data_IF_560107187687
#
_entry.id   IF_560107187687
#
_cell.length_a   1.000
_cell.length_b   1.000
_cell.length_c   1.000
_cell.angle_alpha   90.00
_cell.angle_beta   90.00
_cell.angle_gamma   90.00
#
_symmetry.space_group_name_H-M   'P 1'
#
loop_
_entity.id
_entity.type
_entity.pdbx_description
1 polymer ?
#
# COMPACT_ATOMS: atom_id res chain seq x y z
N UNK A 1 -21.78 -8.08 -34.60
CA UNK A 1 -21.45 -8.07 -33.53
C UNK A 1 -20.63 -8.87 -33.08
N UNK A 2 -19.76 -7.53 -32.69
CA UNK A 2 -18.13 -8.28 -32.97
C UNK A 2 -17.64 -8.95 -31.43
N UNK A 3 -16.95 -10.43 -31.74
CA UNK A 3 -16.98 -10.91 -31.05
C UNK A 3 -16.10 -10.54 -29.50
N UNK A 4 -15.24 -9.62 -30.29
CA UNK A 4 -13.75 -8.72 -29.20
C UNK A 4 -14.94 -7.98 -28.45
N UNK A 5 -16.03 -7.14 -29.12
CA UNK A 5 -16.99 -6.60 -27.74
C UNK A 5 -17.39 -6.92 -26.81
N UNK A 6 -17.72 -8.53 -27.22
CA UNK A 6 -18.68 -9.57 -26.38
C UNK A 6 -17.77 -9.94 -25.03
N UNK A 7 -16.32 -10.01 -25.60
CA UNK A 7 -15.25 -10.53 -24.68
C UNK A 7 -14.80 -9.52 -23.92
N UNK A 8 -14.51 -7.79 -24.34
CA UNK A 8 -14.41 -6.97 -23.37
C UNK A 8 -15.38 -6.87 -22.36
N UNK A 9 -16.70 -6.96 -22.63
CA UNK A 9 -18.03 -6.91 -22.34
C UNK A 9 -17.97 -7.55 -20.90
N UNK A 10 -17.61 -8.76 -21.24
CA UNK A 10 -17.94 -10.09 -20.18
C UNK A 10 -16.89 -10.32 -18.99
N UNK A 11 -15.34 -9.48 -19.70
CA UNK A 11 -14.70 -9.39 -18.57
C UNK A 11 -15.06 -7.75 -17.64
N UNK A 12 -15.16 -7.06 -18.20
CA UNK A 12 -15.86 -5.75 -17.30
C UNK A 12 -17.22 -6.91 -16.23
N UNK A 13 -17.92 -7.36 -16.72
CA UNK A 13 -19.24 -7.72 -15.92
C UNK A 13 -18.49 -8.66 -14.62
N UNK A 14 -17.44 -9.65 -15.13
CA UNK A 14 -16.60 -10.11 -14.33
C UNK A 14 -16.17 -10.00 -12.97
N UNK A 15 -15.38 -8.58 -13.25
CA UNK A 15 -14.93 -7.68 -12.15
C UNK A 15 -15.73 -7.28 -10.71
N UNK A 16 -16.91 -6.99 -11.47
CA UNK A 16 -18.41 -6.66 -10.26
C UNK A 16 -19.29 -7.26 -10.28
N UNK A 17 -18.71 -9.18 -9.90
CA UNK A 17 -19.17 -9.77 -9.35
C UNK A 17 -19.44 -9.49 -8.14
N UNK A 18 -20.60 -10.25 -7.33
CA UNK A 18 -20.74 -10.22 -5.95
C UNK A 18 -19.18 -10.73 -5.26
N UNK A 19 -18.88 -10.52 -4.00
CA UNK A 19 -17.93 -10.80 -3.23
C UNK A 19 -18.54 -11.87 -2.32
N UNK A 20 -17.86 -13.00 -2.45
CA UNK A 20 -18.85 -14.57 -1.77
C UNK A 20 -19.17 -13.87 -0.10
N UNK A 21 -20.35 -14.41 -0.13
CA UNK A 21 -20.54 -14.20 1.74
C UNK A 21 -20.22 -15.07 2.87
N UNK A 22 -19.31 -16.00 2.19
CA UNK A 22 -18.02 -17.16 3.41
C UNK A 22 -17.27 -17.07 2.96
N UNK A 23 -16.42 -16.28 3.57
CA UNK A 23 -14.77 -15.79 2.77
C UNK A 23 -14.11 -16.84 3.79
N UNK A 24 -13.25 -17.48 4.04
CA UNK A 24 -12.47 -18.64 4.26
C UNK A 24 -11.61 -17.55 5.71
N UNK A 25 -12.07 -18.00 6.97
CA UNK A 25 -11.13 -17.22 7.77
C UNK A 25 -9.74 -17.74 7.80
N UNK A 26 -8.70 -16.37 8.48
CA UNK A 26 -7.60 -17.15 8.39
C UNK A 26 -7.45 -17.81 9.98
N UNK A 27 -8.39 -18.32 10.64
CA UNK A 27 -7.92 -18.61 12.48
C UNK A 27 -7.57 -20.16 11.88
N UNK A 28 -6.06 -19.59 12.71
CA UNK A 28 -5.45 -20.71 13.07
C UNK A 28 -4.48 -20.58 11.98
N UNK A 29 -3.94 -19.54 10.86
CA UNK A 29 -3.05 -19.34 10.10
C UNK A 29 -1.50 -19.52 10.87
N UNK A 30 -1.52 -19.10 12.25
CA UNK A 30 0.18 -19.27 12.48
C UNK A 30 0.62 -20.91 12.54
N UNK A 31 -0.42 -22.09 12.67
CA UNK A 31 0.02 -23.39 12.84
C UNK A 31 0.15 -23.54 11.17
N UNK A 32 0.29 -23.17 10.21
CA UNK A 32 0.36 -23.18 8.83
C UNK A 32 2.17 -23.29 9.18
N UNK A 33 2.88 -24.26 8.78
CA UNK A 33 4.03 -25.05 8.82
C UNK A 33 4.87 -24.11 7.47
N UNK A 34 5.94 -23.22 7.88
CA UNK A 34 6.87 -22.09 7.15
C UNK A 34 8.06 -23.22 6.48
N UNK A 35 7.95 -23.75 5.46
CA UNK A 35 9.07 -23.93 4.28
C UNK A 35 9.81 -22.78 3.09
N UNK A 36 10.59 -21.91 3.79
CA UNK A 36 11.29 -20.86 3.34
C UNK A 36 11.73 -21.08 2.22
N UNK A 37 11.12 -20.18 1.22
CA UNK A 37 11.50 -20.45 -0.41
C UNK A 37 12.39 -19.74 -1.13
N UNK A 38 13.00 -18.62 -0.15
CA UNK A 38 14.10 -17.90 -0.36
C UNK A 38 13.78 -17.21 -1.68
N UNK A 39 12.38 -16.65 -1.82
CA UNK A 39 11.89 -15.17 -2.76
C UNK A 39 12.50 -14.26 -2.23
N UNK A 40 13.16 -13.58 -3.17
CA UNK A 40 13.75 -11.82 -2.71
C UNK A 40 12.67 -11.35 -2.32
N UNK A 41 12.73 -10.06 -1.29
CA UNK A 41 12.44 -8.58 -1.49
C UNK A 41 13.01 -7.65 -2.76
N UNK A 42 12.02 -7.12 -3.21
CA UNK A 42 12.16 -6.40 -4.37
C UNK A 42 11.62 -4.77 -4.29
N UNK A 43 11.95 -4.06 -4.37
CA UNK A 43 11.32 -2.58 -3.77
C UNK A 43 10.30 -2.29 -5.17
N UNK A 44 9.57 -2.01 -4.78
CA UNK A 44 8.25 -1.70 -5.78
C UNK A 44 7.92 0.13 -5.34
N UNK A 45 7.97 0.35 -7.19
CA UNK A 45 6.89 1.70 -6.72
C UNK A 45 8.35 2.75 -7.44
N UNK A 46 8.28 4.11 -6.79
CA UNK A 46 9.05 5.21 -7.95
C UNK A 46 10.90 4.53 -7.18
N UNK A 47 11.17 5.11 -8.76
CA UNK A 47 12.66 4.82 -8.80
C UNK A 47 13.40 3.35 -8.47
N UNK A 48 12.53 2.42 -7.93
CA UNK A 48 12.97 0.83 -7.90
C UNK A 48 14.04 0.13 -8.79
N UNK A 49 14.51 1.16 -9.94
CA UNK A 49 15.13 0.87 -10.92
C UNK A 49 14.95 -0.51 -11.53
N UNK A 50 12.94 -0.90 -11.39
CA UNK A 50 12.72 -2.27 -12.24
C UNK A 50 11.67 -2.29 -13.03
N UNK A 51 11.35 -3.54 -13.15
CA UNK A 51 9.60 -3.08 -13.99
C UNK A 51 8.71 -3.20 -12.78
N UNK A 52 8.65 -3.04 -11.64
CA UNK A 52 7.54 -2.39 -10.49
C UNK A 52 7.31 -0.88 -10.15
N UNK A 53 8.77 -0.26 -10.72
CA UNK A 53 8.52 1.39 -10.59
C UNK A 53 6.73 1.79 -11.77
N UNK A 54 5.64 1.33 -11.95
CA UNK A 54 4.82 1.71 -12.31
C UNK A 54 3.90 1.82 -11.56
N UNK A 55 3.91 0.95 -10.09
CA UNK A 55 3.27 0.45 -9.20
C UNK A 55 3.03 1.76 -7.85
N UNK A 56 2.35 2.66 -8.55
CA UNK A 56 2.37 3.15 -7.22
C UNK A 56 2.32 3.38 -5.84
N UNK A 57 2.76 3.69 -4.68
CA UNK A 57 3.30 3.34 -3.47
C UNK A 57 2.80 4.25 -2.60
N UNK A 58 2.43 4.45 -1.40
CA UNK A 58 2.21 5.46 -0.17
C UNK A 58 3.23 4.65 1.21
N UNK A 59 3.86 4.91 1.34
CA UNK A 59 4.71 4.81 2.63
C UNK A 59 3.73 4.92 3.96
N UNK A 60 2.32 4.55 4.23
CA UNK A 60 1.59 5.32 5.11
C UNK A 60 2.46 5.37 6.63
N UNK A 61 3.17 4.57 7.11
CA UNK A 61 4.03 4.49 8.33
C UNK A 61 4.71 5.32 8.68
N UNK A 62 5.60 4.90 7.12
CA UNK A 62 6.38 6.65 7.33
C UNK A 62 6.43 8.03 7.43
N UNK A 63 4.80 7.76 6.73
CA UNK A 63 4.19 9.35 7.07
C UNK A 63 4.85 10.44 5.43
N UNK A 64 4.94 9.42 4.72
CA UNK A 64 5.26 9.93 2.95
C UNK A 64 3.93 11.17 2.54
N UNK A 65 3.22 11.00 2.66
CA UNK A 65 1.92 11.91 2.48
C UNK A 65 1.37 12.67 3.07
N UNK A 66 0.32 13.42 3.25
CA UNK A 66 -0.72 14.05 3.36
C UNK A 66 -1.97 12.87 4.30
N UNK A 67 -2.14 11.93 3.25
CA UNK A 67 -2.90 10.39 3.24
C UNK A 67 -2.76 9.41 4.71
N UNK A 68 -1.61 9.61 4.96
CA UNK A 68 -1.21 9.39 6.16
C UNK A 68 -1.81 9.60 7.28
N UNK A 69 -2.05 8.63 8.25
CA UNK A 69 -2.99 8.65 9.76
C UNK A 69 -1.58 8.66 10.67
N UNK A 70 -0.04 8.55 10.24
CA UNK A 70 0.97 8.46 11.01
C UNK A 70 1.58 9.42 10.97
N UNK A 71 2.52 10.09 11.44
CA UNK A 71 3.04 11.24 11.81
C UNK A 71 4.53 11.03 10.75
N UNK A 72 5.28 12.14 10.19
CA UNK A 72 6.60 11.57 9.79
C UNK A 72 7.53 11.00 10.58
N UNK A 73 8.46 10.08 10.45
CA UNK A 73 9.12 9.30 11.36
C UNK A 73 8.88 9.14 12.89
N UNK A 74 7.33 8.81 13.14
CA UNK A 74 7.05 8.93 14.05
C UNK A 74 6.77 7.39 14.75
N UNK A 75 6.94 6.24 13.44
CA UNK A 75 7.30 4.98 13.77
C UNK A 75 8.62 4.70 13.74
N UNK A 76 9.22 3.92 14.54
CA UNK A 76 10.46 3.54 14.57
C UNK A 76 10.57 2.59 13.67
N UNK A 77 11.64 2.08 12.82
CA UNK A 77 11.62 1.26 11.37
C UNK A 77 11.32 2.02 10.52
N UNK A 78 10.01 2.29 10.33
CA UNK A 78 9.60 2.29 9.16
C UNK A 78 10.30 2.98 7.86
N UNK A 79 9.84 2.43 6.73
CA UNK A 79 10.24 2.74 5.50
C UNK A 79 9.77 3.71 4.68
N UNK A 80 10.10 4.76 3.59
CA UNK A 80 9.88 4.94 2.72
C UNK A 80 9.80 4.21 1.59
N UNK A 81 10.82 3.02 1.45
CA UNK A 81 10.60 2.72 0.18
C UNK A 81 9.53 1.47 0.39
N UNK A 82 8.50 1.02 -0.12
CA UNK A 82 7.69 -0.28 -0.33
C UNK A 82 8.69 -1.42 -0.28
N UNK A 83 8.85 -2.60 0.09
CA UNK A 83 9.51 -3.36 -0.53
C UNK A 83 8.40 -4.94 -0.54
N UNK A 84 8.47 -5.43 -1.55
CA UNK A 84 7.77 -6.89 -1.18
C UNK A 84 8.04 -8.15 -1.58
N UNK A 85 8.01 -9.74 -1.69
CA UNK A 85 8.46 -10.72 -2.05
C UNK A 85 8.23 -10.46 -3.68
N UNK A 86 8.93 -11.21 -4.54
CA UNK A 86 9.12 -10.64 -6.22
C UNK A 86 7.85 -11.33 -6.77
N UNK A 87 7.41 -12.40 -6.39
CA UNK A 87 5.98 -13.34 -6.68
C UNK A 87 5.03 -12.17 -6.21
N UNK A 88 5.22 -11.44 -5.12
CA UNK A 88 4.03 -10.30 -4.50
C UNK A 88 3.92 -9.20 -5.70
N UNK A 89 5.32 -8.77 -6.15
CA UNK A 89 5.40 -7.54 -6.86
C UNK A 89 4.74 -8.25 -8.19
N UNK A 90 5.11 -9.18 -8.70
CA UNK A 90 5.09 -9.97 -10.00
C UNK A 90 3.00 -9.94 -9.74
N UNK A 91 2.47 -10.60 -9.10
CA UNK A 91 0.38 -10.15 -9.19
C UNK A 91 0.40 -9.23 -8.52
N UNK A 92 0.86 -7.91 -8.28
CA UNK A 92 0.76 -6.65 -8.23
C UNK A 92 0.83 -5.94 -9.71
N UNK A 93 1.67 -5.96 -10.64
CA UNK A 93 1.92 -5.48 -11.72
C UNK A 93 0.77 -6.55 -12.45
N UNK A 94 0.39 -7.44 -12.20
CA UNK A 94 -0.86 -7.88 -12.90
C UNK A 94 -2.18 -7.63 -12.37
N UNK A 95 -2.13 -7.42 -10.94
CA UNK A 95 -3.78 -6.50 -10.90
C UNK A 95 -3.71 -5.26 -11.23
N UNK A 96 -2.22 -4.69 -11.64
CA UNK A 96 -2.66 -3.44 -12.55
C UNK A 96 -2.87 -3.24 -13.93
N UNK A 97 -2.86 -4.52 -14.80
CA UNK A 97 -2.97 -4.62 -15.89
C UNK A 97 -4.46 -5.43 -15.46
N UNK A 98 -5.52 -5.51 -14.96
CA UNK A 98 -6.74 -6.07 -14.64
C UNK A 98 -7.70 -4.85 -15.10
N UNK A 99 -6.80 -4.01 -14.43
CA UNK A 99 -8.19 -2.65 -13.46
C UNK A 99 -8.58 -2.23 -15.11
N UNK A 100 -9.53 -1.70 -15.13
CA UNK A 100 -10.40 -0.80 -16.15
C UNK A 100 -9.77 0.54 -16.54
N UNK A 101 -9.18 1.12 -17.45
CA UNK A 101 -8.32 2.07 -18.10
C UNK A 101 -8.91 3.37 -17.12
N UNK A 102 -8.06 4.16 -16.97
CA UNK A 102 -7.41 5.13 -15.31
C UNK A 102 -8.33 5.15 -14.38
N UNK A 103 -8.35 3.23 -13.94
CA UNK A 103 -8.03 2.96 -12.55
C UNK A 103 -6.75 2.43 -12.00
N UNK A 104 -5.99 2.65 -10.80
CA UNK A 104 -4.61 2.37 -10.50
C UNK A 104 -4.38 1.91 -8.86
N UNK A 105 -3.77 0.96 -8.93
CA UNK A 105 -3.33 0.01 -7.73
C UNK A 105 -2.17 1.40 -7.31
N UNK A 106 -2.67 1.85 -5.67
CA UNK A 106 -1.97 2.55 -4.79
C UNK A 106 -1.59 1.40 -3.92
N UNK A 107 -0.57 0.94 -3.31
CA UNK A 107 0.07 0.10 -2.27
C UNK A 107 0.49 1.22 -1.13
N UNK A 108 -0.42 0.71 -0.21
CA UNK A 108 -0.01 1.77 1.14
C UNK A 108 1.06 0.97 2.43
N UNK A 109 0.71 -0.26 2.21
CA UNK A 109 1.78 -1.20 3.15
C UNK A 109 2.03 -2.67 2.15
N UNK A 110 3.50 -3.25 2.39
CA UNK A 110 3.84 -4.46 2.18
C UNK A 110 4.59 -4.78 3.22
N UNK A 111 5.46 -5.35 2.98
CA UNK A 111 6.77 -5.30 4.01
C UNK A 111 7.20 -4.27 4.97
N UNK A 112 6.40 -5.27 6.70
CA UNK A 112 6.59 -4.32 7.26
C UNK A 112 8.40 -4.52 8.13
N UNK A 113 8.78 -3.82 8.53
CA UNK A 113 10.19 -4.43 9.62
C UNK A 113 9.41 -4.76 10.58
N UNK A 114 10.40 -5.58 11.82
CA UNK A 114 9.87 -6.20 13.25
C UNK A 114 9.39 -5.00 14.02
N UNK A 115 10.76 -4.03 13.87
CA UNK A 115 10.63 -2.44 14.35
C UNK A 115 9.44 -1.74 14.36
N UNK A 116 8.49 -1.74 13.47
CA UNK A 116 7.21 -1.26 13.08
C UNK A 116 6.16 -2.22 13.61
N UNK A 117 6.31 -3.46 13.52
CA UNK A 117 5.34 -4.11 13.92
C UNK A 117 5.29 -4.05 15.50
N UNK A 118 6.64 -3.98 15.80
CA UNK A 118 6.47 -4.05 18.05
C UNK A 118 6.09 -2.30 17.87
N UNK A 119 6.11 -1.23 16.65
CA UNK A 119 5.71 -0.05 17.49
C UNK A 119 4.43 -0.07 17.19
N UNK A 120 3.74 -0.38 16.47
CA UNK A 120 1.92 -0.77 15.90
C UNK A 120 1.37 -1.71 17.43
N UNK A 121 1.81 -2.63 18.10
CA UNK A 121 1.47 -3.45 18.72
C UNK A 121 1.24 -2.29 19.91
N UNK A 122 2.51 -1.62 20.46
CA UNK A 122 2.53 -1.09 21.52
C UNK A 122 1.99 -0.12 21.71
N UNK A 123 1.42 0.94 20.87
CA UNK A 123 0.58 1.95 20.74
C UNK A 123 -0.88 1.36 20.67
N UNK A 124 -1.55 0.53 19.91
CA UNK A 124 -2.33 0.08 20.52
C UNK A 124 -2.70 -0.85 21.63
N UNK A 125 -2.06 -1.50 21.96
CA UNK A 125 -1.83 -2.36 23.57
C UNK A 125 -1.61 -0.92 25.04
N UNK A 126 -1.02 -0.02 24.77
CA UNK A 126 -0.74 0.96 25.84
C UNK A 126 -2.55 2.01 25.29
N UNK A 127 -2.48 2.33 24.12
CA UNK A 127 -3.85 2.95 23.69
C UNK A 127 -4.86 2.20 24.51
N UNK A 128 -5.29 0.91 24.34
CA UNK A 128 -6.39 -0.29 24.94
C UNK A 128 -5.98 0.53 26.80
N UNK A 129 -5.05 0.28 27.45
CA UNK A 129 -4.97 0.25 28.43
C UNK A 129 -5.11 1.49 29.50
N UNK A 130 -4.99 2.57 28.62
CA UNK A 130 -5.44 3.95 29.05
C UNK A 130 -6.87 4.02 29.08
N UNK A 131 -7.88 3.06 27.91
CA UNK A 131 -9.36 3.25 27.86
C UNK A 131 -9.66 2.32 28.31
N UNK A 132 -8.80 1.07 29.51
CA UNK A 132 -9.54 0.07 30.38
C UNK A 132 -8.07 -0.16 30.99
N UNK A 133 -8.44 0.69 32.34
CA UNK A 133 -7.14 0.52 33.27
C UNK A 133 -7.53 -0.70 34.07
N UNK A 134 -8.76 -1.50 34.18
CA UNK A 134 -8.99 -2.95 34.97
C UNK A 134 -8.37 -3.40 34.04
N UNK A 135 -8.27 -3.64 33.04
CA UNK A 135 -7.80 -4.98 31.81
C UNK A 135 -6.58 -5.76 33.00
N UNK A 136 -6.84 -6.82 32.48
CA UNK A 136 -5.46 -7.52 32.91
C UNK A 136 -4.57 -7.45 31.35
N UNK A 137 -3.24 -7.57 31.42
CA UNK A 137 -2.45 -7.97 30.34
C UNK A 137 -2.60 -8.69 29.39
N UNK A 138 -3.22 -9.87 29.96
CA UNK A 138 -3.58 -11.10 28.54
C UNK A 138 -4.92 -11.02 27.83
N UNK A 139 -6.09 -10.09 28.39
CA UNK A 139 -6.91 -9.35 27.79
C UNK A 139 -6.73 -8.47 27.05
N UNK A 140 -5.81 -7.20 27.47
CA UNK A 140 -5.48 -6.17 26.22
C UNK A 140 -4.39 -7.02 25.45
N UNK A 141 -3.55 -7.94 25.28
CA UNK A 141 -3.31 -8.76 24.59
C UNK A 141 -4.15 -9.38 23.16
N UNK A 142 -5.21 -10.11 23.85
CA UNK A 142 -6.01 -10.81 23.09
C UNK A 142 -6.74 -9.39 22.18
N UNK A 143 -6.87 -8.60 22.93
CA UNK A 143 -8.29 -7.27 21.95
C UNK A 143 -7.15 -6.77 21.59
N UNK A 144 -5.69 -6.72 21.41
CA UNK A 144 -4.74 -6.01 20.79
C UNK A 144 -4.59 -6.44 19.29
N UNK A 145 -4.67 -7.61 19.76
CA UNK A 145 -4.45 -8.88 18.26
C UNK A 145 -5.52 -8.95 17.49
N UNK A 146 -6.37 -8.52 17.65
CA UNK A 146 -7.47 -7.93 16.71
C UNK A 146 -7.64 -6.90 15.94
N UNK A 147 -6.56 -6.05 15.68
CA UNK A 147 -5.95 -4.76 15.08
C UNK A 147 -4.62 -4.87 14.95
N UNK A 148 -3.92 -5.27 15.82
CA UNK A 148 -2.20 -5.87 15.12
C UNK A 148 -1.86 -7.03 15.88
N UNK A 149 -1.33 -7.70 14.81
CA UNK A 149 -0.78 -8.93 15.19
C UNK A 149 0.91 -8.82 15.86
N UNK A 150 0.86 -9.85 16.82
CA UNK A 150 2.08 -9.92 18.20
C UNK A 150 3.12 -9.54 17.58
N UNK A 151 4.17 -9.13 17.50
CA UNK A 151 5.72 -9.20 16.97
C UNK A 151 6.22 -10.40 17.19
N UNK A 152 6.73 -11.28 16.33
CA UNK A 152 7.39 -12.25 16.18
C UNK A 152 8.97 -12.12 15.82
N UNK A 153 9.72 -12.27 16.62
CA UNK A 153 11.53 -13.10 16.39
C UNK A 153 11.33 -14.19 15.68
N UNK A 154 10.69 -15.46 15.47
CA UNK A 154 10.86 -16.52 15.37
C UNK A 154 10.51 -16.66 13.97
N UNK A 155 11.57 -16.78 12.75
CA UNK A 155 11.34 -16.78 11.18
C UNK A 155 10.10 -18.00 10.80
N UNK A 156 9.56 -19.26 11.28
CA UNK A 156 8.60 -19.47 11.53
C UNK A 156 6.96 -19.41 11.68
N UNK A 157 7.33 -18.07 12.40
CA UNK A 157 5.65 -17.51 12.41
C UNK A 157 5.90 -16.08 13.21
N UNK A 158 6.16 -15.64 11.75
CA UNK A 158 6.37 -13.90 10.93
C UNK A 158 4.70 -13.49 11.78
N UNK A 159 4.70 -12.23 11.94
CA UNK A 159 3.85 -11.36 11.49
C UNK A 159 3.18 -11.40 9.98
N UNK A 160 2.14 -10.99 9.61
CA UNK A 160 2.29 -11.71 7.95
C UNK A 160 3.06 -10.27 7.12
N UNK A 161 3.05 -9.33 7.44
CA UNK A 161 4.19 -8.21 6.56
C UNK A 161 5.08 -7.98 6.86
N UNK A 162 6.16 -8.89 8.07
CA UNK A 162 7.15 -8.99 8.33
C UNK A 162 7.66 -10.06 7.24
N UNK A 163 6.82 -10.49 6.42
CA UNK A 163 7.40 -11.50 5.65
C UNK A 163 7.63 -11.15 4.02
N UNK A 164 6.71 -10.15 3.45
CA UNK A 164 6.89 -9.26 2.42
C UNK A 164 5.47 -10.36 1.50
N UNK A 165 4.93 -11.22 1.94
CA UNK A 165 4.01 -11.59 1.42
C UNK A 165 2.40 -11.35 1.25
N UNK A 166 2.17 -10.26 2.64
CA UNK A 166 0.97 -9.66 2.87
C UNK A 166 1.11 -8.18 1.98
N UNK A 167 -0.20 -7.62 1.60
CA UNK A 167 0.16 -6.39 0.88
C UNK A 167 -1.57 -5.52 1.20
N UNK A 168 -1.54 -4.35 1.38
CA UNK A 168 -2.63 -3.50 1.87
C UNK A 168 -2.07 -2.73 0.83
N UNK A 169 -4.05 -2.69 -0.16
CA UNK A 169 -3.87 -1.87 -1.49
C UNK A 169 -5.05 -1.36 -1.38
N UNK A 170 -5.06 -0.33 -2.30
CA UNK A 170 -6.31 0.63 -2.47
C UNK A 170 -6.52 0.62 -3.78
N UNK A 171 -7.35 1.52 -4.82
CA UNK A 171 -7.61 1.77 -6.17
C UNK A 171 -8.04 3.35 -5.90
N UNK A 172 -7.05 4.18 -7.30
CA UNK A 172 -7.13 5.45 -7.05
C UNK A 172 -7.59 5.79 -8.77
N UNK A 173 -7.97 6.76 -8.88
CA UNK A 173 -8.12 7.30 -10.36
C UNK A 173 -7.27 8.55 -10.17
N UNK A 174 -7.01 9.45 -11.50
CA UNK A 174 -6.47 10.80 -11.91
C UNK A 174 -7.97 11.53 -12.49
N UNK A 175 -7.65 12.36 -12.63
CA UNK A 175 -8.19 13.72 -13.90
C UNK A 175 -7.50 13.20 -14.88
N UNK A 176 -8.29 12.98 -16.33
CA UNK A 176 -7.69 12.69 -17.39
C UNK A 176 -6.55 13.60 -17.96
N UNK A 177 -6.31 15.04 -17.71
CA UNK A 177 -5.70 15.14 -18.31
C UNK A 177 -4.36 14.88 -17.85
N UNK A 178 -4.39 14.74 -16.63
CA UNK A 178 -3.19 13.76 -15.61
C UNK A 178 -3.06 13.12 -15.99
N UNK A 179 -3.25 12.09 -16.19
CA UNK A 179 -3.82 10.07 -16.50
C UNK A 179 -2.94 10.45 -18.17
N UNK A 180 -3.27 11.25 -19.07
CA UNK A 180 -2.60 11.57 -20.16
C UNK A 180 -0.90 11.79 -19.97
N UNK A 181 -0.75 12.68 -19.08
CA UNK A 181 0.75 13.33 -19.03
C UNK A 181 1.22 12.05 -17.94
N UNK A 182 0.99 11.16 -16.95
CA UNK A 182 1.41 10.96 -16.36
C UNK A 182 1.79 9.47 -17.86
N UNK A 183 0.96 8.78 -18.36
CA UNK A 183 1.21 7.69 -19.37
C UNK A 183 2.40 8.46 -20.21
N UNK A 184 2.18 9.47 -21.06
CA UNK A 184 3.04 9.86 -21.30
C UNK A 184 4.64 9.60 -20.98
N UNK A 185 4.99 10.11 -19.82
CA UNK A 185 5.87 10.01 -19.17
C UNK A 185 6.08 8.54 -18.86
N UNK A 186 5.36 7.82 -18.48
CA UNK A 186 5.73 6.43 -18.50
C UNK A 186 6.32 5.59 -19.84
N UNK A 187 5.51 6.20 -21.24
CA UNK A 187 6.14 5.69 -22.44
C UNK A 187 7.35 5.99 -22.61
N UNK A 188 7.87 7.35 -22.26
CA UNK A 188 8.73 8.20 -22.17
C UNK A 188 10.14 7.36 -21.40
N UNK A 189 10.07 7.19 -20.31
CA UNK A 189 10.57 6.40 -19.45
C UNK A 189 11.05 5.18 -19.94
N UNK A 190 9.82 4.42 -20.58
CA UNK A 190 10.04 2.82 -21.17
C UNK A 190 10.72 3.17 -22.56
N UNK A 191 10.96 4.57 -23.20
CA UNK A 191 11.59 3.97 -24.51
C UNK A 191 13.11 4.80 -23.81
N UNK A 192 13.48 5.38 -22.60
CA UNK A 192 15.13 5.87 -22.67
C UNK A 192 15.15 4.39 -21.77
N UNK A 193 14.56 3.53 -21.44
CA UNK A 193 15.00 2.04 -20.97
C UNK A 193 16.47 2.64 -19.84
N UNK A 194 17.34 1.84 -20.10
CA UNK A 194 18.22 1.67 -19.10
C UNK A 194 20.10 2.26 -19.83
N UNK A 195 19.79 3.76 -20.36
CA UNK A 195 20.15 4.58 -20.84
C UNK A 195 21.16 5.64 -19.86
N UNK A 196 22.32 4.60 -18.98
CA UNK A 196 22.81 5.84 -18.24
C UNK A 196 23.36 7.08 -18.50
N UNK A 197 23.50 7.27 -19.68
CA UNK A 197 23.66 8.69 -20.70
C UNK A 197 22.12 9.97 -20.00
N UNK A 198 20.77 9.21 -20.17
CA UNK A 198 19.58 9.93 -19.69
C UNK A 198 19.17 9.66 -18.52
N UNK A 199 19.81 9.23 -17.40
CA UNK A 199 19.72 9.45 -16.17
C UNK A 199 18.74 10.58 -15.94
N UNK A 200 19.85 11.58 -16.34
CA UNK A 200 18.75 12.84 -15.43
C UNK A 200 16.99 13.09 -16.38
N UNK A 201 17.05 12.65 -17.21
CA UNK A 201 15.78 13.00 -17.74
C UNK A 201 14.74 12.04 -17.00
N UNK A 202 15.23 10.94 -17.03
CA UNK A 202 14.64 9.54 -15.99
C UNK A 202 14.23 10.47 -14.89
N UNK A 203 15.18 10.71 -14.20
CA UNK A 203 14.72 11.32 -12.64
C UNK A 203 13.78 12.74 -12.99
N UNK A 204 14.14 13.50 -13.27
CA UNK A 204 13.13 14.35 -13.50
C UNK A 204 11.54 13.89 -13.66
N UNK A 205 11.41 13.07 -14.98
CA UNK A 205 10.21 12.05 -14.94
C UNK A 205 9.58 11.62 -14.19
N UNK A 206 10.42 10.75 -13.59
CA UNK A 206 9.92 10.18 -12.37
C UNK A 206 9.34 11.45 -11.21
N UNK A 207 10.15 11.99 -10.84
CA UNK A 207 9.59 13.40 -9.90
C UNK A 207 8.28 13.83 -10.67
N UNK A 208 8.16 14.37 -11.50
CA UNK A 208 7.07 15.02 -12.71
C UNK A 208 5.82 13.48 -12.04
N UNK A 209 6.10 12.43 -12.30
CA UNK A 209 5.24 11.33 -12.16
C UNK A 209 4.57 11.20 -10.97
N UNK A 210 5.54 11.08 -9.85
CA UNK A 210 5.06 11.35 -8.29
C UNK A 210 4.45 12.50 -8.18
N UNK A 211 4.89 13.83 -8.23
CA UNK A 211 3.97 14.80 -7.96
C UNK A 211 2.52 14.83 -8.60
N UNK A 212 2.81 14.48 -9.91
CA UNK A 212 1.38 14.60 -10.54
C UNK A 212 0.23 13.65 -9.79
N UNK A 213 0.61 12.19 -9.81
CA UNK A 213 0.29 11.37 -8.89
C UNK A 213 -0.22 11.61 -7.39
N UNK A 214 0.92 12.25 -7.09
CA UNK A 214 0.64 12.75 -5.45
C UNK A 214 -0.48 13.85 -5.13
N UNK A 215 -0.56 14.49 -6.18
CA UNK A 215 -1.61 16.38 -6.11
C UNK A 215 -3.01 15.68 -6.73
N UNK A 216 -3.32 14.43 -7.36
CA UNK A 216 -4.36 14.37 -8.19
C UNK A 216 -5.15 12.93 -8.00
N UNK A 217 -4.70 12.14 -7.52
CA UNK A 217 -4.90 10.90 -7.05
C UNK A 217 -6.14 10.93 -6.10
N UNK A 218 -7.10 10.40 -6.28
CA UNK A 218 -8.59 10.56 -5.83
C UNK A 218 -8.84 8.76 -5.30
N UNK A 219 -8.24 8.49 -4.22
CA UNK A 219 -8.93 7.18 -3.79
C UNK A 219 -10.44 6.96 -4.11
N UNK A 220 -10.90 5.50 -4.66
CA UNK A 220 -11.83 5.48 -5.05
C UNK A 220 -12.95 5.02 -3.27
N UNK A 221 -13.94 5.53 -3.09
CA UNK A 221 -14.57 4.98 -2.29
C UNK A 221 -14.81 3.67 -1.75
N UNK A 222 -14.71 3.42 -0.88
CA UNK A 222 -14.68 1.88 0.01
C UNK A 222 -15.55 2.27 1.40
N UNK A 223 -16.44 2.87 1.41
CA UNK A 223 -17.44 2.88 2.55
C UNK A 223 -16.84 3.12 4.26
N UNK A 224 -15.03 3.07 4.14
CA UNK A 224 -14.80 3.30 5.71
C UNK A 224 -13.27 3.95 5.05
N UNK A 225 -12.50 4.71 6.10
CA UNK A 225 -11.08 5.33 6.08
C UNK A 225 -10.21 3.59 6.37
N UNK A 226 -9.02 4.21 5.58
CA UNK A 226 -8.04 3.22 5.78
C UNK A 226 -7.48 3.08 7.51
N UNK A 227 -7.28 1.58 7.38
CA UNK A 227 -6.98 1.12 8.81
C UNK A 227 -8.17 1.21 10.42
N UNK A 228 -9.31 1.43 9.40
CA UNK A 228 -10.52 1.32 9.98
C UNK A 228 -10.89 0.22 11.01
N UNK A 229 -11.18 0.31 12.21
CA UNK A 229 -10.83 -0.99 13.19
C UNK A 229 -12.43 -1.61 13.75
N UNK A 230 -13.45 -1.18 12.47
CA UNK A 230 -14.65 -1.58 12.55
C UNK A 230 -15.60 -2.86 11.57
N UNK A 231 -16.24 -3.73 12.12
CA UNK A 231 -16.97 -4.21 11.63
C UNK A 231 -17.27 -3.87 9.78
N UNK A 232 -17.40 -2.64 9.79
CA UNK A 232 -17.72 -2.22 7.94
C UNK A 232 -16.58 -2.21 7.15
N UNK A 233 -14.98 -2.76 8.34
CA UNK A 233 -14.05 -2.71 7.19
C UNK A 233 -14.09 -4.11 6.52
N UNK A 234 -15.28 -5.05 6.95
CA UNK A 234 -15.19 -6.23 6.64
C UNK A 234 -15.56 -6.43 5.19
N UNK A 235 -14.49 -7.16 4.61
CA UNK A 235 -14.43 -7.28 2.64
C UNK A 235 -15.70 -7.57 2.25
N UNK A 236 -16.59 -8.18 2.62
CA UNK A 236 -18.24 -8.35 2.28
C UNK A 236 -19.35 -7.78 3.15
N UNK A 237 -18.61 -6.91 3.50
CA UNK A 237 -19.93 -6.03 4.62
C UNK A 237 -21.27 -5.30 4.09
N UNK A 238 -20.81 -5.01 2.96
CA UNK A 238 -21.85 -3.87 1.86
C UNK A 238 -22.60 -5.14 1.06
N UNK A 239 -22.27 -6.41 1.01
CA UNK A 239 -23.08 -7.62 0.53
C UNK A 239 -23.71 -8.09 1.25
N UNK A 240 -23.90 -7.91 2.95
CA UNK A 240 -24.53 -8.41 3.81
C UNK A 240 -25.45 -7.45 4.39
N UNK A 241 -24.72 -6.07 4.37
CA UNK A 241 -25.70 -4.85 4.48
C UNK A 241 -27.20 -4.86 3.20
N UNK A 242 -26.71 -4.99 2.16
CA UNK A 242 -27.67 -4.85 0.88
C UNK A 242 -28.69 -5.95 1.05
N UNK A 243 -28.78 -7.35 2.10
CA UNK A 243 -29.51 -8.30 2.35
C UNK A 243 -30.79 -7.92 3.49
N UNK A 244 -30.31 -6.63 3.96
CA UNK A 244 -31.17 -6.29 5.18
C UNK A 244 -31.78 -5.33 4.97
N UNK A 245 -30.85 -4.02 4.07
CA UNK A 245 -31.84 -2.58 3.75
C UNK A 245 -31.51 -2.35 2.50
N UNK A 246 -31.90 -1.58 1.88
CA UNK A 246 -31.80 -0.82 0.60
C UNK A 246 -29.99 0.25 1.19
N UNK A 247 -29.39 0.02 0.11
CA UNK A 247 -28.06 0.94 0.36
C UNK A 247 -28.11 2.04 -0.19
N UNK A 248 -28.01 3.13 0.31
CA UNK A 248 -27.19 4.63 -0.06
C UNK A 248 -26.92 4.49 -1.35
N UNK A 249 -26.30 5.59 -2.16
CA UNK A 249 -25.88 6.16 -3.28
C UNK A 249 -24.19 5.59 -3.19
N UNK A 250 -23.77 6.24 -1.62
CA UNK A 250 -22.83 6.18 -1.29
C UNK A 250 -22.03 4.33 -1.26
N UNK A 251 -23.07 4.01 -0.26
CA UNK A 251 -23.06 2.56 0.12
C UNK A 251 -22.71 1.78 -0.73
N UNK A 252 -23.87 1.34 -1.98
CA UNK A 252 -23.68 0.90 -3.21
C UNK A 252 -22.40 1.12 -4.05
N UNK A 253 -21.48 2.64 -4.22
CA UNK A 253 -20.50 3.03 -4.56
C UNK A 253 -19.51 2.08 -4.20
N UNK A 254 -19.12 2.02 -2.48
CA UNK A 254 -18.27 1.56 -2.00
C UNK A 254 -18.17 -0.33 -1.86
N UNK A 255 -19.70 -0.55 -2.32
CA UNK A 255 -19.96 -1.70 -2.69
C UNK A 255 -19.32 -2.43 -4.26
N UNK A 256 -19.35 -1.78 -4.94
CA UNK A 256 -19.02 -2.03 -6.56
C UNK A 256 -17.17 -1.75 -6.44
N UNK A 257 -17.14 -0.70 -5.76
CA UNK A 257 -15.29 -0.58 -5.37
C UNK A 257 -14.63 -1.60 -4.82
N UNK A 258 -15.74 -2.15 -3.89
CA UNK A 258 -14.47 -3.67 -2.98
C UNK A 258 -14.41 -4.46 -3.94
N UNK A 259 -15.63 -4.83 -4.64
CA UNK A 259 -16.04 -5.99 -5.68
C UNK A 259 -14.73 -5.49 -7.00
N UNK A 260 -14.75 -4.53 -7.02
CA UNK A 260 -13.83 -4.38 -8.36
C UNK A 260 -12.54 -5.02 -7.73
N UNK A 261 -11.84 -4.07 -6.71
CA UNK A 261 -10.56 -4.50 -6.18
C UNK A 261 -10.75 -6.17 -5.44
N UNK A 262 -11.65 -6.20 -4.99
CA UNK A 262 -11.87 -7.88 -4.38
C UNK A 262 -11.01 -9.18 -5.73
N UNK A 263 -11.81 -8.58 -6.88
CA UNK A 263 -12.02 -9.85 -8.38
C UNK A 263 -10.52 -9.08 -9.22
N UNK A 264 -10.41 -8.38 -9.15
CA UNK A 264 -8.91 -7.58 -9.89
C UNK A 264 -7.71 -8.76 -8.87
N UNK A 265 -7.57 -8.09 -7.06
CA UNK A 265 -6.92 -9.05 -6.39
C UNK A 265 -6.64 -10.80 -6.64
N UNK A 266 -8.00 -11.31 -6.32
CA UNK A 266 -8.22 -12.26 -7.01
C UNK A 266 -7.72 -13.12 -8.03
N UNK A 267 -7.66 -12.08 -9.13
CA UNK A 267 -7.53 -12.97 -10.60
C UNK A 267 -5.97 -12.71 -10.62
N UNK A 268 -5.00 -11.58 -9.59
CA UNK A 268 -4.24 -11.62 -9.77
C UNK A 268 -3.53 -13.12 -9.19
N UNK A 269 -3.89 -13.58 -8.26
CA UNK A 269 -3.20 -14.83 -7.32
C UNK A 269 -3.35 -14.35 -6.00
N UNK A 270 -3.76 -13.46 -5.43
CA UNK A 270 -3.92 -12.94 -3.99
C UNK A 270 -4.99 -13.90 -3.62
N UNK A 271 -5.00 -13.95 -2.12
CA UNK A 271 -5.88 -14.53 -1.07
C UNK A 271 -6.16 -13.43 -0.15
N UNK A 272 -7.70 -13.10 -0.08
CA UNK A 272 -8.62 -11.85 0.62
C UNK A 272 -8.11 -12.27 2.11
N UNK A 273 -8.25 -11.23 2.93
CA UNK A 273 -8.54 -11.49 4.40
C UNK A 273 -10.04 -10.58 4.54
N UNK A 274 -10.63 -11.35 5.36
CA UNK A 274 -12.30 -11.45 5.68
C UNK A 274 -12.57 -10.08 6.21
N UNK A 275 -11.77 -9.77 6.70
CA UNK A 275 -12.14 -8.64 7.95
C UNK A 275 -11.53 -7.08 7.76
N UNK A 276 -10.42 -6.89 6.94
CA UNK A 276 -10.16 -5.68 6.16
C UNK A 276 -10.24 -5.63 4.63
N UNK A 277 -11.28 -4.95 4.15
CA UNK A 277 -11.30 -4.87 2.25
C UNK A 277 -9.57 -4.55 1.78
N UNK A 278 -8.79 -3.60 2.40
CA UNK A 278 -7.48 -3.57 1.72
C UNK A 278 -6.82 -4.73 1.76
N UNK A 279 -7.15 -5.72 2.20
CA UNK A 279 -5.71 -6.87 2.75
C UNK A 279 -5.48 -7.85 2.30
N UNK A 280 -4.73 -7.96 1.58
CA UNK A 280 -4.69 -9.11 0.73
C UNK A 280 -3.19 -10.00 0.73
N UNK A 281 -3.19 -11.24 0.84
CA UNK A 281 -2.04 -12.22 1.32
C UNK A 281 -1.29 -12.94 -0.47
N UNK A 282 -0.01 -13.49 -0.71
CA UNK A 282 0.45 -14.36 -1.00
C UNK A 282 0.05 -15.48 -0.58
N UNK A 283 -0.33 -16.45 -1.17
CA UNK A 283 -0.90 -17.81 -1.19
C UNK A 283 0.37 -18.53 -0.46
N UNK A 284 1.65 -17.95 -0.47
CA UNK A 284 2.75 -18.54 -0.08
C UNK A 284 2.95 -18.13 1.44
N UNK A 285 2.03 -16.98 1.96
CA UNK A 285 2.47 -16.66 3.27
C UNK A 285 1.40 -17.62 4.05
N UNK A 286 1.70 -17.28 5.25
CA UNK A 286 0.45 -18.69 6.32
C UNK A 286 -0.65 -18.08 6.21
N UNK A 287 -0.63 -17.04 6.21
CA UNK A 287 -2.46 -16.62 6.05
C UNK A 287 -3.12 -16.98 4.31
N UNK A 288 -2.47 -16.47 3.78
CA UNK A 288 -2.79 -17.35 2.12
C UNK A 288 -2.89 -18.46 2.22
N UNK A 289 -1.56 -19.03 2.74
CA UNK A 289 -1.42 -20.97 2.50
C UNK A 289 -2.99 -21.23 3.32
N UNK A 290 -3.24 -20.64 4.24
CA UNK A 290 -4.72 -20.98 4.94
C UNK A 290 -6.39 -20.76 4.47
N UNK A 291 -5.92 -19.66 4.11
CA UNK A 291 -7.13 -19.32 3.22
C UNK A 291 -7.09 -20.03 2.12
N UNK A 292 -6.11 -20.46 1.30
CA UNK A 292 -6.06 -21.58 0.00
C UNK A 292 -6.41 -22.68 -0.02
N UNK A 293 -6.30 -23.09 1.65
CA UNK A 293 -6.11 -24.97 1.70
C UNK A 293 -4.86 -25.83 1.63
N UNK A 294 -3.99 -24.55 1.93
CA UNK A 294 -2.32 -25.17 1.83
C UNK A 294 -1.75 -25.58 3.22
N UNK A 295 -1.43 -26.51 3.20
CA UNK A 295 -0.67 -27.26 4.58
C UNK A 295 0.26 -26.57 4.81
N UNK A 296 1.12 -25.97 3.74
CA UNK A 296 2.37 -25.11 4.33
C UNK A 296 2.35 -23.63 3.27
N UNK A 297 3.22 -23.04 3.92
CA UNK A 297 3.61 -21.40 3.16
C UNK A 297 5.16 -21.61 3.08
N UNK A 298 5.14 -20.45 1.64
CA UNK A 298 6.99 -20.38 1.28
C UNK A 298 7.35 -19.35 1.97
N UNK A 299 6.70 -18.29 2.51
CA UNK A 299 7.55 -17.24 3.11
C UNK A 299 7.72 -17.32 4.76
N UNK A 300 8.97 -17.41 5.40
CA UNK A 300 8.82 -16.92 6.41
C UNK A 300 9.72 -15.90 6.57
N UNK A 301 9.94 -15.26 8.38
CA UNK A 301 10.27 -13.42 7.71
C UNK A 301 11.78 -13.67 7.54
N UNK A 302 11.73 -12.20 7.05
CA UNK A 302 12.80 -12.10 6.02
C UNK A 302 13.22 -10.53 6.68
N UNK A 303 14.47 -10.44 6.44
CA UNK A 303 15.34 -9.02 6.73
C UNK A 303 15.43 -8.66 5.40
N UNK A 304 15.80 -6.93 5.44
CA UNK A 304 16.03 -6.36 4.19
C UNK A 304 17.96 -6.88 3.81
N UNK A 305 17.58 -7.13 2.56
CA UNK A 305 19.12 -7.15 2.33
C UNK A 305 20.44 -5.50 2.27
N UNK A 306 21.44 -5.96 2.24
CA UNK A 306 22.45 -4.69 2.08
C UNK A 306 21.44 -3.55 0.54
N UNK A 307 21.68 -4.45 0.08
CA UNK A 307 20.88 -3.88 -1.57
C UNK A 307 19.88 -2.90 -1.32
N UNK A 308 18.63 -3.97 -0.99
CA UNK A 308 17.40 -2.87 -0.21
C UNK A 308 17.69 -2.00 0.71
N UNK A 309 18.74 -2.16 1.76
CA UNK A 309 19.03 -0.68 2.72
C UNK A 309 19.49 0.47 1.94
N UNK A 310 20.48 0.04 0.47
CA UNK A 310 20.69 0.67 -0.34
C UNK A 310 19.39 1.65 -0.72
N UNK A 311 18.63 1.35 -1.39
CA UNK A 311 17.80 1.52 -2.32
C UNK A 311 16.83 2.19 -1.26
N UNK A 312 16.41 2.09 -0.05
CA UNK A 312 16.08 2.81 1.10
C UNK A 312 16.79 4.30 1.03
N UNK A 313 17.77 4.25 1.60
CA UNK A 313 18.56 5.41 2.06
C UNK A 313 18.65 5.96 0.75
N UNK A 314 18.50 5.67 -0.36
CA UNK A 314 18.77 6.53 -1.73
C UNK A 314 17.19 7.18 -1.54
N UNK A 315 15.81 6.72 -0.92
CA UNK A 315 14.46 7.25 -1.53
C UNK A 315 14.82 8.23 0.23
N UNK A 316 15.14 7.88 0.78
CA UNK A 316 15.12 9.22 2.16
C UNK A 316 15.39 10.12 1.43
N UNK A 317 17.28 10.11 0.44
CA UNK A 317 17.49 11.65 0.22
C UNK A 317 17.03 11.61 -0.66
N UNK A 318 16.20 11.29 -1.80
CA UNK A 318 15.48 12.01 -2.72
C UNK A 318 14.35 12.90 -2.20
N UNK A 319 13.48 12.03 -1.51
CA UNK A 319 12.50 12.92 -0.47
C UNK A 319 12.84 14.04 0.66
N UNK A 320 14.02 14.01 1.13
CA UNK A 320 14.49 15.13 1.79
C UNK A 320 14.61 15.96 1.29
N UNK A 321 15.47 15.92 -0.38
CA UNK A 321 15.81 16.74 -1.42
C UNK A 321 14.85 17.53 -1.69
N UNK A 322 13.64 16.93 -1.98
CA UNK A 322 12.23 17.28 -2.54
C UNK A 322 11.82 18.64 -1.55
N UNK A 323 11.50 18.10 -0.08
CA UNK A 323 10.90 18.83 0.78
C UNK A 323 12.24 20.39 0.80
N UNK A 324 13.22 20.08 1.22
CA UNK A 324 14.10 21.13 1.04
C UNK A 324 13.70 22.27 -0.32
N UNK A 325 13.64 21.75 -1.79
CA UNK A 325 13.48 22.60 -2.47
C UNK A 325 11.68 23.34 -2.27
N UNK A 326 10.73 22.30 -1.66
CA UNK A 326 9.63 23.46 -1.39
C UNK A 326 9.32 24.56 0.06
N UNK A 327 10.71 24.37 0.74
CA UNK A 327 10.26 25.16 1.44
C UNK A 327 11.48 26.36 1.06
N UNK A 328 12.46 25.97 0.01
CA UNK A 328 13.59 27.24 0.21
C UNK A 328 12.82 28.33 -0.92
N UNK A 329 13.05 29.38 -0.73
CA UNK A 329 12.26 30.53 -2.06
C UNK A 329 13.69 30.25 -2.72
N UNK A 330 14.04 29.94 -4.43
CA UNK A 330 14.60 29.61 -5.01
C UNK A 330 16.12 30.36 -5.50
N UNK A 331 15.46 31.50 -5.28
CA UNK A 331 16.56 32.73 -5.29
C UNK A 331 18.02 32.53 -4.27
N UNK A 332 17.39 31.54 -2.63
CA UNK A 332 18.14 31.09 -1.73
C UNK A 332 19.05 30.00 -2.18
N UNK A 333 18.47 28.87 -2.90
CA UNK A 333 19.22 27.39 -3.44
C UNK A 333 20.57 27.76 -3.77
N UNK A 334 21.24 28.74 -4.06
CA UNK A 334 22.70 28.74 -5.06
C UNK A 334 23.15 29.00 -3.84
N UNK A 335 23.17 29.27 -2.36
CA UNK A 335 23.58 29.38 -1.33
C UNK A 335 24.34 28.18 -0.62
N UNK A 336 23.13 27.15 -1.01
CA UNK A 336 23.21 25.83 -0.44
C UNK A 336 24.86 24.72 -1.45
N UNK A 337 25.59 25.29 -1.74
CA UNK A 337 27.02 25.32 -2.34
C UNK A 337 26.93 24.40 -3.39
N UNK A 338 27.94 24.72 -4.34
CA UNK A 338 27.64 24.01 -6.39
C UNK A 338 27.07 22.62 -6.59
N UNK A 339 26.22 22.54 -7.63
CA UNK A 339 25.75 21.77 -8.05
C UNK A 339 25.51 20.08 -7.52
N UNK A 340 24.09 19.80 -7.04
CA UNK A 340 23.64 19.25 -6.55
C UNK A 340 22.85 19.00 -7.90
N UNK A 341 22.88 18.65 -8.48
CA UNK A 341 22.24 18.22 -10.03
C UNK A 341 21.00 17.56 -9.73
N UNK A 342 20.70 16.96 -9.18
CA UNK A 342 19.08 16.12 -8.71
C UNK A 342 18.43 17.32 -8.26
N UNK A 343 19.09 18.49 -7.42
CA UNK A 343 18.77 19.78 -6.93
C UNK A 343 17.80 20.74 -7.70
N UNK A 344 18.74 20.59 -8.99
CA UNK A 344 18.14 21.67 -10.25
C UNK A 344 17.30 20.77 -11.11
N UNK A 345 17.21 19.57 -11.24
CA UNK A 345 16.25 18.55 -11.49
C UNK A 345 14.91 18.66 -11.13
N UNK A 346 14.85 18.62 -9.54
CA UNK A 346 13.54 18.64 -8.84
C UNK A 346 12.84 19.63 -8.58
N UNK A 347 13.90 20.64 -8.93
CA UNK A 347 13.14 22.27 -9.03
C UNK A 347 12.71 22.34 -10.47
N UNK A 348 13.07 22.07 -11.39
CA UNK A 348 12.31 21.99 -12.65
C UNK A 348 11.03 20.94 -12.71
N UNK A 349 11.32 19.77 -12.08
CA UNK A 349 9.70 19.24 -12.26
C UNK A 349 9.01 20.10 -10.39
N UNK A 350 9.44 20.69 -9.78
CA UNK A 350 8.27 21.28 -8.93
C UNK A 350 7.59 22.34 -9.76
N UNK A 351 8.37 23.08 -10.86
CA UNK A 351 7.50 23.79 -11.74
C UNK A 351 6.81 23.56 -12.83
N UNK A 352 6.69 22.24 -12.52
CA UNK A 352 5.56 21.81 -13.46
C UNK A 352 4.70 21.26 -12.80
N UNK A 353 4.73 20.56 -11.91
CA UNK A 353 3.90 20.28 -11.09
C UNK A 353 3.05 21.21 -9.80
N UNK A 354 3.61 22.66 -9.86
CA UNK A 354 3.21 23.92 -9.33
C UNK A 354 3.31 23.92 -7.72
N UNK A 355 2.78 24.62 -6.73
CA UNK A 355 2.94 24.57 -5.64
C UNK A 355 2.54 23.01 -4.66
N UNK A 356 4.10 22.75 -4.69
CA UNK A 356 4.00 21.62 -3.91
C UNK A 356 3.46 21.43 -1.99
N UNK A 357 3.60 22.04 -2.16
CA UNK A 357 3.49 22.30 -0.27
C UNK A 357 1.99 22.13 0.63
N UNK A 358 0.74 21.93 -0.59
CA UNK A 358 -0.46 21.21 0.09
C UNK A 358 -0.29 19.47 -0.18
N UNK A 359 0.62 18.98 -0.38
CA UNK A 359 1.04 17.40 0.12
C UNK A 359 1.84 17.32 0.84
N UNK A 360 2.08 17.82 1.54
CA UNK A 360 3.76 18.10 2.22
C UNK A 360 3.46 17.59 3.82
N UNK A 361 2.30 17.72 4.64
CA UNK A 361 2.13 17.71 6.21
C UNK A 361 0.91 16.28 6.27
N UNK A 362 1.60 15.29 6.67
CA UNK A 362 1.01 14.22 7.21
C UNK A 362 0.23 14.95 8.35
N UNK A 363 -1.20 14.43 8.18
CA UNK A 363 -2.38 14.77 8.86
C UNK A 363 -2.45 13.63 10.36
N UNK A 364 -1.19 13.62 10.90
CA UNK A 364 -1.13 12.98 11.88
C UNK A 364 -2.11 13.10 13.14
N UNK A 365 -3.06 11.54 13.00
CA UNK A 365 -4.13 11.44 13.97
C UNK A 365 -3.23 10.38 14.47
N UNK A 366 -3.64 10.26 16.12
CA UNK A 366 -3.28 9.34 17.07
C UNK A 366 -4.35 8.45 16.53
N UNK A 367 -3.95 7.18 15.59
CA UNK A 367 -4.97 6.29 16.07
C UNK A 367 -4.64 5.47 17.16
N UNK A 368 -5.96 5.81 17.51
CA UNK A 368 -6.28 5.14 19.23
C UNK A 368 -7.15 3.92 18.73
N UNK A 369 -6.99 2.73 19.08
CA UNK A 369 -7.79 1.51 19.24
C UNK A 369 -9.37 2.51 18.94
N UNK A 370 -10.55 1.78 18.76
CA UNK A 370 -11.78 2.08 18.61
C UNK A 370 -12.32 1.82 20.09
N UNK A 371 -12.62 2.90 20.78
CA UNK A 371 -14.04 2.74 21.43
C UNK A 371 -14.80 1.70 21.17
N UNK A 372 -14.80 0.55 22.06
CA UNK A 372 -15.85 -0.30 21.61
C UNK A 372 -17.13 0.37 22.33
N UNK A 373 -17.79 0.54 21.21
CA UNK A 373 -19.36 0.37 20.92
C UNK A 373 -19.87 -0.72 22.18
N UNK A 374 -20.56 0.49 23.45
CA UNK A 374 -21.13 -0.49 24.49
C UNK A 374 -22.61 -1.70 23.28
N UNK A 375 -22.06 -3.11 23.60
CA UNK A 375 -22.60 -4.07 22.94
C UNK A 375 -24.28 -3.79 23.38
#
# INVERSE_FOLDING_TARGET
MDASQESIKSVAEDLYKPIPTEIPPAIGWKEVLVEENEDPLVAIGPFSGNKYDRIFTSSIYFGERDDSPYGRDKLKGALITTFARREVADQLTTAERILPQGLHLIVMDAYRTLDVQQSLYTQYFEGLKKQHPDWDDDRLSEETQKFVSLPSTTPSRPSPHNTGGAIDVAIYKLPEEVEKRVSAINDRIGIIGEDESEVEEVYRLEMERIGLIAKNAKLLNFGTQWDFGGVEAALNYFEGLAQHKQLSREEEEARQNRRLLYNVMIKAGFEPYADEWWHYNSVQSQMGAMTSGKTRAGYGAIELSEEDWHHELMRRKHLHGTELLTRTPVQSLDKLGRHVLWLEMAQEAAQTIGDMKETSLPRAAIIEPPEKQAA
#
